data_IF_144455513210
#
_entry.id   IF_144455513210
#
_cell.length_a   1.000
_cell.length_b   1.000
_cell.length_c   1.000
_cell.angle_alpha   90.00
_cell.angle_beta   90.00
_cell.angle_gamma   90.00
#
_symmetry.space_group_name_H-M   'P 1'
#
loop_
_entity.id
_entity.type
_entity.pdbx_description
1 polymer ?
#
# COMPACT_ATOMS: atom_id res chain seq x y z
N UNK A 1 -4.67 -11.85 14.02
CA UNK A 1 -4.72 -9.75 14.26
C UNK A 1 -4.91 -10.09 15.86
N UNK A 2 -5.05 -11.34 16.50
CA UNK A 2 -5.41 -11.17 18.33
C UNK A 2 -3.90 -10.96 19.00
N UNK A 3 -3.33 -9.71 19.34
CA UNK A 3 -2.10 -9.27 20.12
C UNK A 3 -2.72 -8.56 21.03
N UNK A 4 -1.95 -8.33 22.22
CA UNK A 4 -1.83 -7.21 23.05
C UNK A 4 -0.25 -6.15 22.85
N UNK A 5 -0.34 -5.24 21.80
CA UNK A 5 0.93 -4.21 21.92
C UNK A 5 0.70 -3.22 21.67
N UNK A 6 2.02 -2.35 21.81
CA UNK A 6 2.15 -0.97 21.58
C UNK A 6 2.98 -0.43 21.07
N UNK A 7 3.25 0.48 20.40
CA UNK A 7 4.47 1.17 20.47
C UNK A 7 4.40 2.67 20.35
N UNK A 8 5.55 3.30 21.13
CA UNK A 8 5.28 5.21 21.44
C UNK A 8 6.44 6.00 20.84
N UNK A 9 6.63 6.94 20.48
CA UNK A 9 7.77 7.34 19.67
C UNK A 9 7.85 8.97 20.31
N UNK A 10 8.54 9.09 20.95
CA UNK A 10 9.32 10.14 21.25
C UNK A 10 9.81 11.61 20.36
N UNK A 11 9.02 12.48 20.26
CA UNK A 11 9.54 13.75 19.37
C UNK A 11 10.27 15.09 19.66
N UNK A 12 11.22 15.56 20.07
CA UNK A 12 11.68 16.63 20.45
C UNK A 12 12.38 17.09 19.43
N UNK A 13 12.80 18.74 19.77
CA UNK A 13 13.52 19.60 19.19
C UNK A 13 14.95 19.05 19.92
N UNK A 14 16.43 19.56 19.22
CA UNK A 14 17.48 19.52 19.55
C UNK A 14 17.56 19.91 20.96
N UNK A 15 17.25 21.18 20.94
CA UNK A 15 17.28 22.18 21.90
C UNK A 15 16.40 21.62 23.39
N UNK A 16 15.30 21.12 22.93
CA UNK A 16 14.64 20.32 23.98
C UNK A 16 15.31 19.09 24.37
N UNK A 17 15.80 18.61 23.83
CA UNK A 17 16.39 17.51 23.99
C UNK A 17 17.53 17.80 25.09
N UNK A 18 18.40 18.54 24.90
CA UNK A 18 19.62 18.89 25.60
C UNK A 18 19.18 19.86 27.21
N UNK A 19 18.37 20.21 26.95
CA UNK A 19 17.30 20.82 28.20
C UNK A 19 16.93 19.92 29.03
N UNK A 20 16.52 18.85 28.55
CA UNK A 20 16.05 17.50 29.63
C UNK A 20 16.76 16.82 29.53
N UNK A 21 18.32 16.91 28.81
CA UNK A 21 19.40 15.98 28.98
C UNK A 21 19.47 14.52 28.87
N UNK A 22 18.74 14.28 27.72
CA UNK A 22 18.62 13.32 26.31
C UNK A 22 20.38 12.96 26.02
N UNK A 23 20.97 12.29 26.04
CA UNK A 23 22.12 11.86 25.62
C UNK A 23 21.86 11.89 23.98
N UNK A 24 23.06 12.21 23.54
CA UNK A 24 23.15 12.40 22.22
C UNK A 24 23.34 11.50 20.99
N UNK A 25 24.13 10.03 21.82
CA UNK A 25 24.09 9.13 21.40
C UNK A 25 23.02 8.06 21.08
N UNK A 26 22.18 8.63 22.06
CA UNK A 26 20.30 8.70 21.67
C UNK A 26 19.36 9.16 20.75
N UNK A 27 20.11 9.94 20.36
CA UNK A 27 19.10 10.84 18.81
C UNK A 27 19.02 9.94 17.60
N UNK A 28 17.78 9.94 17.51
CA UNK A 28 17.77 10.03 15.50
C UNK A 28 17.04 10.38 15.11
N UNK A 29 17.55 11.39 13.96
CA UNK A 29 17.14 12.36 13.33
C UNK A 29 16.29 11.48 12.16
N UNK A 30 14.83 12.57 11.73
CA UNK A 30 14.11 12.79 10.87
C UNK A 30 14.71 12.72 9.62
N UNK A 31 15.09 12.53 8.87
CA UNK A 31 15.48 12.95 7.27
C UNK A 31 14.62 13.25 6.47
N UNK A 32 13.45 12.83 6.23
CA UNK A 32 12.34 13.04 5.45
C UNK A 32 10.82 12.64 5.65
N UNK A 33 10.20 12.98 5.61
CA UNK A 33 8.50 12.62 5.91
C UNK A 33 7.51 12.91 5.16
N UNK A 34 7.26 11.87 3.51
CA UNK A 34 6.09 12.17 2.56
C UNK A 34 5.02 11.32 3.02
N UNK A 35 3.99 11.74 2.61
CA UNK A 35 2.20 11.49 2.01
C UNK A 35 1.49 11.35 1.08
N UNK A 36 1.32 10.53 0.79
CA UNK A 36 0.27 10.28 -0.36
C UNK A 36 -0.93 9.75 -0.20
N UNK A 37 -2.08 10.32 -1.28
CA UNK A 37 -3.26 9.67 -1.22
C UNK A 37 -3.31 8.86 -3.02
N UNK A 38 -3.61 7.93 -3.13
CA UNK A 38 -4.22 7.54 -4.30
C UNK A 38 -6.08 7.81 -4.50
N UNK A 39 -5.81 7.10 -5.96
CA UNK A 39 -7.31 7.63 -6.42
C UNK A 39 -8.42 6.32 -6.07
N UNK A 40 -9.56 6.72 -5.60
CA UNK A 40 -10.18 5.49 -5.43
C UNK A 40 -10.07 4.10 -6.40
N UNK A 41 -10.47 2.91 -5.80
CA UNK A 41 -9.96 1.77 -6.20
C UNK A 41 -10.31 1.49 -7.76
N UNK A 42 -11.77 1.82 -8.32
CA UNK A 42 -12.71 1.93 -9.17
C UNK A 42 -12.06 3.22 -10.43
N UNK A 43 -11.05 3.84 -9.74
CA UNK A 43 -10.77 5.16 -10.56
C UNK A 43 -8.96 5.09 -11.01
N UNK A 44 -8.57 3.95 -10.64
CA UNK A 44 -7.40 3.71 -11.16
C UNK A 44 -7.09 3.26 -12.59
N UNK A 45 -6.52 4.08 -13.47
CA UNK A 45 -6.28 3.64 -14.60
C UNK A 45 -5.11 2.10 -14.35
N UNK A 46 -4.50 1.99 -13.74
CA UNK A 46 -3.90 0.40 -13.66
C UNK A 46 -4.08 0.12 -12.16
N UNK A 47 -5.03 -1.06 -11.83
CA UNK A 47 -5.20 -2.17 -10.97
C UNK A 47 -4.12 -2.55 -9.93
N UNK A 48 -3.24 -3.22 -10.55
CA UNK A 48 -1.99 -3.65 -9.83
C UNK A 48 -1.23 -2.73 -9.39
N UNK A 49 -1.09 -1.47 -9.88
CA UNK A 49 0.19 -0.58 -9.29
C UNK A 49 -0.43 0.22 -8.52
N UNK A 50 0.27 1.33 -7.83
CA UNK A 50 0.44 2.16 -6.69
C UNK A 50 1.05 3.48 -7.02
N UNK A 51 0.79 4.16 -8.10
CA UNK A 51 1.93 5.07 -8.34
C UNK A 51 1.97 6.19 -6.94
N UNK A 52 1.02 6.38 -6.24
CA UNK A 52 1.06 7.46 -5.44
C UNK A 52 1.97 6.73 -3.83
N UNK A 53 2.10 5.31 -3.57
CA UNK A 53 3.44 4.87 -2.76
C UNK A 53 4.78 5.27 -3.62
N UNK A 54 4.79 4.94 -4.80
CA UNK A 54 5.82 5.22 -5.34
C UNK A 54 6.35 6.54 -5.00
N UNK A 55 5.40 7.67 -5.73
CA UNK A 55 5.39 9.35 -5.76
C UNK A 55 6.46 9.47 -4.22
N UNK A 56 5.89 8.77 -2.93
CA UNK A 56 5.85 9.24 -1.64
C UNK A 56 7.30 8.78 -1.34
N UNK A 57 8.13 7.55 -1.63
CA UNK A 57 9.23 6.89 -1.46
C UNK A 57 10.03 7.80 -2.26
N UNK A 58 10.06 7.92 -3.72
CA UNK A 58 10.71 9.27 -4.53
C UNK A 58 10.75 10.23 -3.72
N UNK A 59 9.87 11.00 -3.34
CA UNK A 59 9.91 12.47 -2.58
C UNK A 59 10.40 12.34 -1.51
N UNK A 60 10.67 10.99 -0.46
CA UNK A 60 11.25 11.12 0.37
C UNK A 60 12.66 10.98 0.38
N UNK A 61 13.21 9.97 -0.93
CA UNK A 61 14.57 9.78 -1.07
C UNK A 61 15.21 11.17 -1.46
N UNK A 62 14.80 11.63 -2.36
CA UNK A 62 14.67 13.43 -2.90
C UNK A 62 15.20 13.90 -1.77
N UNK A 63 14.14 14.13 -0.70
CA UNK A 63 13.96 15.34 0.28
C UNK A 63 15.31 15.12 1.58
N UNK A 64 15.54 13.28 1.42
CA UNK A 64 16.66 13.14 2.32
C UNK A 64 18.37 13.04 1.78
N UNK A 65 18.22 13.80 0.29
CA UNK A 65 19.40 13.40 -0.71
C UNK A 65 19.69 11.72 -0.66
N UNK A 66 19.13 11.26 -0.77
CA UNK A 66 19.49 9.79 -0.92
C UNK A 66 19.18 8.73 -1.89
N UNK A 67 19.41 7.89 -2.27
CA UNK A 67 18.68 6.52 -2.88
C UNK A 67 18.47 5.44 -2.08
N UNK A 68 17.88 4.63 -3.19
CA UNK A 68 17.57 3.35 -2.44
C UNK A 68 18.08 2.97 -1.70
N UNK A 69 19.62 2.28 -2.82
CA UNK A 69 20.70 1.96 -2.35
C UNK A 69 21.63 1.86 -1.17
N UNK A 70 21.81 3.22 -0.71
CA UNK A 70 21.39 4.28 0.58
C UNK A 70 21.34 3.40 2.01
N UNK A 71 19.55 2.90 1.48
CA UNK A 71 18.42 2.23 2.49
C UNK A 71 19.52 0.90 3.03
N UNK A 72 20.18 0.77 4.49
CA UNK A 72 20.36 -0.25 4.89
C UNK A 72 19.41 -0.90 5.52
N UNK A 73 18.15 -0.82 5.62
CA UNK A 73 17.24 -0.61 6.54
C UNK A 73 16.13 -0.59 5.70
N UNK A 74 15.07 -1.96 5.78
CA UNK A 74 13.87 -1.47 5.06
C UNK A 74 12.62 -2.20 5.90
N UNK A 75 11.50 -1.59 6.02
CA UNK A 75 10.41 -2.07 6.37
C UNK A 75 8.83 -1.38 5.63
N UNK A 76 9.10 -2.29 4.61
CA UNK A 76 7.47 -2.25 3.70
C UNK A 76 6.37 -2.80 4.21
N UNK A 77 4.80 -1.77 4.57
CA UNK A 77 3.99 -2.45 4.73
C UNK A 77 3.74 -3.42 4.08
N UNK A 78 3.39 -4.96 4.83
CA UNK A 78 3.18 -6.11 4.13
C UNK A 78 1.47 -6.56 4.99
N UNK A 79 0.54 -6.01 4.88
CA UNK A 79 -0.95 -6.88 5.59
C UNK A 79 -0.96 -7.77 4.12
N UNK A 80 -0.36 -7.60 3.11
CA UNK A 80 -0.92 -8.18 1.90
C UNK A 80 0.19 -8.18 1.41
N UNK A 81 0.84 -8.86 -0.25
CA UNK A 81 2.00 -8.71 -0.89
C UNK A 81 1.74 -7.70 -1.43
N UNK A 82 1.06 -7.12 -2.22
CA UNK A 82 1.10 -6.52 -3.32
C UNK A 82 1.72 -4.64 -2.74
N UNK A 83 1.62 -4.19 -1.56
CA UNK A 83 1.87 -2.84 -1.49
C UNK A 83 3.54 -2.93 -0.93
N UNK A 84 3.77 -4.49 -0.85
CA UNK A 84 5.52 -4.89 -1.11
C UNK A 84 6.36 -4.94 -2.66
N UNK A 85 5.44 -6.15 -3.53
CA UNK A 85 5.57 -6.45 -4.60
C UNK A 85 6.40 -4.83 -5.46
N UNK A 86 4.84 -3.58 -5.34
CA UNK A 86 4.70 -2.57 -6.20
C UNK A 86 6.04 -1.59 -5.57
N UNK A 87 6.53 -1.68 -4.48
CA UNK A 87 8.01 -1.03 -4.31
C UNK A 87 9.00 -2.36 -4.56
N UNK A 88 9.17 -3.03 -4.83
CA UNK A 88 10.25 -4.33 -5.33
C UNK A 88 10.50 -3.75 -6.70
N UNK A 89 9.33 -3.79 -8.14
CA UNK A 89 9.10 -3.50 -9.06
C UNK A 89 9.83 -2.48 -9.42
N UNK A 90 9.36 -1.66 -8.55
CA UNK A 90 9.64 0.44 -9.34
C UNK A 90 11.67 0.51 -8.90
N UNK A 91 11.85 -0.01 -7.55
CA UNK A 91 12.89 0.07 -7.20
C UNK A 91 13.88 -1.22 -7.11
N UNK A 92 13.53 -1.74 -8.16
CA UNK A 92 14.58 -3.06 -8.62
C UNK A 92 15.10 -3.76 -7.97
N UNK A 93 13.99 -4.24 -6.36
CA UNK A 93 14.63 -4.81 -5.47
C UNK A 93 14.03 -6.14 -5.46
N UNK A 94 15.71 -7.17 -5.51
CA UNK A 94 14.74 -8.63 -5.46
C UNK A 94 13.88 -9.05 -4.29
N UNK A 95 13.22 -9.77 -4.07
CA UNK A 95 12.26 -10.20 -3.19
C UNK A 95 13.23 -11.08 -2.06
N UNK A 96 14.21 -11.08 -2.53
CA UNK A 96 15.36 -11.77 -1.57
C UNK A 96 16.24 -11.00 -0.96
N UNK A 97 16.37 -9.78 -1.30
CA UNK A 97 17.27 -8.78 -1.35
C UNK A 97 17.82 -8.88 0.58
N UNK A 98 19.31 -8.99 0.25
CA UNK A 98 19.83 -9.69 1.85
C UNK A 98 19.96 -8.65 2.74
N UNK A 99 19.79 -7.21 2.36
CA UNK A 99 19.09 -6.37 3.83
C UNK A 99 17.96 -6.47 4.24
N UNK A 100 16.65 -6.87 3.69
CA UNK A 100 15.18 -7.64 3.89
C UNK A 100 14.36 -6.57 3.66
N UNK A 101 13.45 -6.63 3.74
CA UNK A 101 11.93 -6.36 3.44
C UNK A 101 11.29 -5.49 4.13
N UNK A 102 11.32 -6.11 5.45
CA UNK A 102 11.31 -5.79 7.00
C UNK A 102 11.98 -5.74 8.13
N UNK A 103 11.56 -4.83 8.78
CA UNK A 103 12.28 -5.00 10.54
C UNK A 103 11.61 -5.72 11.40
N UNK A 104 10.26 -5.65 11.28
CA UNK A 104 9.63 -6.30 12.42
C UNK A 104 9.47 -7.55 11.92
N UNK A 105 9.34 -8.35 11.03
CA UNK A 105 8.48 -9.62 10.21
C UNK A 105 7.47 -9.43 9.71
N UNK A 106 6.82 -8.53 9.34
CA UNK A 106 5.60 -8.24 8.18
C UNK A 106 4.70 -8.64 9.41
N UNK A 107 3.72 -7.82 8.96
CA UNK A 107 1.95 -8.28 9.03
C UNK A 107 1.59 -9.06 9.82
N UNK A 108 1.33 -10.36 8.53
CA UNK A 108 0.77 -11.40 9.36
C UNK A 108 1.64 -12.42 10.24
N UNK A 109 2.71 -12.12 10.19
CA UNK A 109 3.16 -13.25 11.52
C UNK A 109 3.91 -11.98 12.75
N UNK A 110 4.21 -10.95 12.58
CA UNK A 110 3.63 -10.26 13.80
C UNK A 110 2.97 -9.97 14.17
N UNK A 111 1.66 -9.60 13.91
CA UNK A 111 0.71 -9.76 14.52
C UNK A 111 0.13 -8.27 14.43
N UNK A 112 -1.59 -8.39 14.74
CA UNK A 112 -2.57 -7.01 15.25
C UNK A 112 -3.19 -6.58 13.71
N UNK A 113 -4.46 -5.67 14.16
CA UNK A 113 -4.98 -5.07 13.13
C UNK A 113 -3.93 -4.10 12.39
N UNK A 114 -3.02 -3.90 11.82
CA UNK A 114 -2.68 -3.28 10.86
C UNK A 114 -2.27 -1.83 11.51
N UNK A 115 -3.04 -1.34 11.64
CA UNK A 115 -3.24 -0.10 11.88
C UNK A 115 -2.07 0.93 12.73
N UNK A 116 -1.53 -0.03 13.78
CA UNK A 116 -0.48 0.78 14.25
C UNK A 116 1.14 0.06 14.12
N UNK A 117 1.16 -0.91 13.21
CA UNK A 117 2.00 -2.02 12.62
C UNK A 117 2.92 -0.93 12.52
N UNK A 118 3.04 0.15 11.40
CA UNK A 118 4.21 0.91 10.90
C UNK A 118 5.22 1.97 12.35
N UNK A 119 4.24 1.96 13.22
CA UNK A 119 4.95 2.75 14.24
C UNK A 119 5.74 1.73 15.18
N UNK A 120 5.76 0.11 15.30
CA UNK A 120 6.87 -0.64 15.81
C UNK A 120 7.73 -0.47 14.74
N UNK A 121 7.68 -1.00 13.12
CA UNK A 121 8.43 -0.43 12.30
C UNK A 121 9.71 0.95 12.37
N UNK A 122 9.03 1.69 12.71
CA UNK A 122 9.82 3.10 13.20
C UNK A 122 10.65 2.94 14.51
N UNK A 123 10.11 2.36 15.72
CA UNK A 123 11.07 1.87 16.53
C UNK A 123 12.06 0.78 16.49
N UNK A 124 12.24 0.43 15.50
CA UNK A 124 13.10 -0.92 15.04
C UNK A 124 13.74 -0.15 14.49
N UNK A 125 13.68 0.66 13.48
CA UNK A 125 14.32 1.46 12.41
C UNK A 125 15.37 2.30 13.11
N UNK A 126 14.69 3.22 14.40
CA UNK A 126 15.52 3.76 15.29
C UNK A 126 16.54 2.83 16.03
N UNK A 127 16.51 1.96 16.21
CA UNK A 127 17.16 0.57 17.22
C UNK A 127 18.28 0.25 16.26
N UNK A 128 17.53 -0.14 14.60
CA UNK A 128 18.71 -0.55 13.99
C UNK A 128 19.92 0.30 14.03
N UNK A 129 19.25 2.19 13.63
CA UNK A 129 20.33 2.51 12.88
C UNK A 129 21.40 3.61 13.93
N UNK A 130 20.80 3.44 15.68
CA UNK A 130 21.17 3.49 16.95
C UNK A 130 22.72 2.42 16.91
N UNK A 131 22.13 0.89 16.56
CA UNK A 131 23.58 -0.08 16.75
C UNK A 131 24.44 0.00 15.32
N UNK A 132 23.64 0.72 14.12
CA UNK A 132 24.99 0.87 13.33
C UNK A 132 25.30 2.42 12.86
N UNK A 133 25.45 3.45 13.67
CA UNK A 133 25.33 4.79 13.15
C UNK A 133 25.70 4.99 11.88
N UNK A 134 25.19 6.23 11.46
CA UNK A 134 25.75 6.28 9.73
C UNK A 134 24.86 6.06 9.13
N UNK A 135 24.53 4.60 9.25
CA UNK A 135 23.40 4.72 8.33
C UNK A 135 22.26 4.52 8.00
N UNK A 136 21.06 4.38 7.31
CA UNK A 136 19.80 4.91 7.21
C UNK A 136 18.39 3.91 7.02
N UNK A 137 17.58 4.15 7.44
CA UNK A 137 16.47 3.35 7.55
C UNK A 137 15.07 3.90 6.92
N UNK A 138 14.41 3.42 6.29
CA UNK A 138 13.30 3.62 5.49
C UNK A 138 12.10 2.89 6.10
N UNK A 139 11.06 3.83 6.45
CA UNK A 139 10.07 2.81 6.78
C UNK A 139 8.69 3.11 5.45
N UNK A 140 8.05 2.31 5.23
CA UNK A 140 7.10 2.61 3.79
C UNK A 140 5.69 2.05 4.97
N UNK A 141 4.53 3.17 5.41
CA UNK A 141 3.75 3.17 5.87
C UNK A 141 2.03 2.90 5.03
N UNK A 142 1.59 1.83 4.79
CA UNK A 142 0.14 1.64 3.76
C UNK A 142 -0.91 1.85 4.66
N UNK A 143 -2.05 2.56 4.05
CA UNK A 143 -3.25 2.36 4.65
C UNK A 143 -4.32 1.91 3.83
N UNK A 144 -5.43 1.64 4.22
CA UNK A 144 -6.93 1.27 3.03
C UNK A 144 -5.98 0.05 2.27
N UNK A 145 -6.52 0.05 0.78
CA UNK A 145 -6.66 -1.04 -0.67
C UNK A 145 -5.73 0.20 -1.00
N UNK A 146 -3.82 0.05 -0.58
CA UNK A 146 -3.28 0.70 -0.80
C UNK A 146 -3.74 2.69 -1.67
N UNK A 147 -4.54 2.95 -0.67
CA UNK A 147 -5.40 4.57 -0.62
C UNK A 147 -4.55 5.52 -0.30
N UNK A 148 -3.89 5.33 0.89
CA UNK A 148 -2.58 5.93 1.34
C UNK A 148 -1.21 5.43 1.38
N UNK A 149 -0.68 6.02 1.17
CA UNK A 149 0.89 5.71 1.62
C UNK A 149 1.83 7.02 2.28
N UNK A 150 2.88 6.70 3.40
CA UNK A 150 3.90 7.31 3.87
C UNK A 150 4.69 7.18 3.72
N UNK A 151 5.66 7.79 3.68
CA UNK A 151 7.36 7.34 4.20
C UNK A 151 8.20 8.31 4.79
N UNK A 152 9.00 7.14 6.02
CA UNK A 152 9.68 7.95 6.68
C UNK A 152 11.31 7.52 6.55
N UNK A 153 12.60 8.99 6.72
CA UNK A 153 13.70 8.38 6.52
C UNK A 153 14.45 8.83 7.84
N UNK A 154 14.80 7.73 8.73
CA UNK A 154 15.73 7.86 9.61
C UNK A 154 17.33 7.64 9.92
N UNK A 155 18.01 8.09 9.98
CA UNK A 155 19.57 7.94 10.86
C UNK A 155 20.22 8.65 12.16
N UNK A 156 20.40 8.38 12.55
CA UNK A 156 21.94 8.95 13.47
C UNK A 156 22.61 10.32 13.32
N UNK A 157 22.61 10.34 11.97
CA UNK A 157 23.29 11.75 11.11
C UNK A 157 22.01 12.82 11.40
N UNK A 158 22.70 13.82 11.77
CA UNK A 158 22.31 15.28 11.66
C UNK A 158 21.30 15.55 10.76
N UNK A 159 19.73 16.10 10.66
CA UNK A 159 18.88 16.46 9.58
C UNK A 159 18.54 17.95 9.78
N UNK A 160 18.86 18.71 8.76
CA UNK A 160 18.91 20.45 9.09
C UNK A 160 17.65 20.50 8.64
N UNK A 161 16.33 20.96 9.44
CA UNK A 161 14.78 21.30 9.14
C UNK A 161 14.56 23.07 9.56
N UNK A 162 15.68 23.82 9.27
CA UNK A 162 15.59 25.42 9.35
C UNK A 162 14.56 25.74 7.99
N UNK A 163 14.45 24.92 6.62
CA UNK A 163 14.06 25.27 5.45
C UNK A 163 12.42 24.62 5.41
N UNK A 164 12.18 23.86 6.50
CA UNK A 164 10.59 23.36 6.54
C UNK A 164 10.25 22.62 5.48
N UNK A 165 11.30 21.84 4.57
CA UNK A 165 11.00 21.46 3.27
C UNK A 165 11.27 20.00 3.58
N UNK A 166 11.53 19.20 4.53
CA UNK A 166 11.73 17.66 4.53
C UNK A 166 10.17 16.88 4.94
N UNK A 167 9.30 17.74 5.16
CA UNK A 167 8.05 17.15 4.89
C UNK A 167 7.42 17.35 3.86
N UNK A 168 6.55 16.35 3.22
CA UNK A 168 5.21 16.70 2.24
C UNK A 168 4.31 15.92 2.28
N UNK A 169 2.89 16.80 1.87
CA UNK A 169 2.03 15.52 1.16
C UNK A 169 1.95 16.12 -0.04
N UNK A 170 1.47 14.96 -1.00
CA UNK A 170 1.73 15.05 -2.36
C UNK A 170 0.36 15.20 -2.87
N UNK A 171 0.55 16.30 -4.18
CA UNK A 171 -1.16 16.12 -4.47
C UNK A 171 -1.31 14.36 -5.27
N UNK A 172 -2.45 14.38 -5.04
CA UNK A 172 -3.42 13.36 -6.02
C UNK A 172 -2.98 13.76 -7.24
N UNK A 173 -3.01 12.35 -8.07
CA UNK A 173 -2.82 12.36 -9.51
C UNK A 173 -4.18 12.90 -9.96
N UNK A 174 -4.20 13.70 -11.49
CA UNK A 174 -5.07 13.76 -12.06
C UNK A 174 -5.55 13.08 -13.38
N UNK A 175 -5.64 11.35 -13.27
CA UNK A 175 -5.75 10.84 -14.30
C UNK A 175 -6.54 9.40 -14.04
N UNK A 176 -7.21 10.08 -13.62
CA UNK A 176 -8.51 8.77 -13.32
C UNK A 176 -9.32 8.80 -14.60
N UNK A 177 -9.51 6.77 -14.31
CA UNK A 177 -10.92 6.68 -15.06
C UNK A 177 -12.11 7.46 -14.94
N UNK A 178 -12.72 7.14 -16.71
CA UNK A 178 -14.16 7.28 -15.94
C UNK A 178 -14.68 5.97 -15.32
N UNK A 179 -15.56 6.39 -14.25
CA UNK A 179 -16.13 4.96 -13.88
C UNK A 179 -18.12 5.53 -13.86
N UNK A 180 -18.67 4.25 -13.85
CA UNK A 180 -20.13 4.48 -14.20
C UNK A 180 -20.96 3.67 -13.08
N UNK A 181 -21.80 4.54 -12.11
CA UNK A 181 -22.66 4.15 -11.33
C UNK A 181 -24.20 3.56 -12.30
N UNK A 182 -24.66 4.21 -13.50
CA UNK A 182 -25.60 3.62 -14.46
C UNK A 182 -25.78 2.33 -14.52
N UNK A 183 -26.87 1.78 -15.02
CA UNK A 183 -26.98 0.47 -15.73
C UNK A 183 -26.41 0.19 -16.49
N UNK A 184 -25.62 -1.23 -16.56
CA UNK A 184 -25.18 -1.60 -17.60
C UNK A 184 -25.42 -3.12 -17.83
N UNK A 185 -25.14 -3.52 -19.24
CA UNK A 185 -26.01 -4.62 -19.22
C UNK A 185 -24.41 -5.96 -20.10
N UNK A 186 -23.29 -5.36 -20.24
CA UNK A 186 -22.20 -5.90 -20.33
C UNK A 186 -20.98 -5.15 -19.69
N UNK A 187 -19.90 -5.80 -19.43
CA UNK A 187 -18.60 -5.56 -18.62
C UNK A 187 -17.63 -7.13 -19.43
N UNK A 188 -16.46 -6.28 -19.62
CA UNK A 188 -15.44 -6.66 -19.76
C UNK A 188 -14.29 -7.01 -18.88
N UNK A 189 -14.25 -8.60 -18.24
CA UNK A 189 -13.45 -8.40 -16.77
C UNK A 189 -11.58 -8.04 -16.89
N UNK A 190 -11.45 -7.00 -15.81
CA UNK A 190 -10.29 -6.45 -15.76
C UNK A 190 -9.47 -6.98 -14.82
N UNK A 191 -10.61 -7.22 -13.35
CA UNK A 191 -9.66 -8.15 -11.88
C UNK A 191 -10.79 -8.02 -11.78
N UNK A 192 -10.92 -9.54 -10.14
CA UNK A 192 -11.64 -10.13 -9.59
C UNK A 192 -10.76 -10.90 -8.45
N UNK A 193 -11.69 -11.14 -7.51
CA UNK A 193 -11.41 -12.07 -6.79
C UNK A 193 -12.89 -12.85 -5.95
N UNK A 194 -12.76 -14.18 -5.51
CA UNK A 194 -13.65 -14.89 -5.19
C UNK A 194 -13.57 -14.69 -3.65
N UNK A 195 -14.12 -14.60 -2.57
CA UNK A 195 -14.83 -14.60 -1.58
C UNK A 195 -15.44 -15.81 -1.10
N UNK A 196 -14.22 -17.00 -0.54
CA UNK A 196 -14.92 -18.21 0.32
C UNK A 196 -15.34 -18.05 1.66
N UNK A 197 -16.63 -18.10 1.56
CA UNK A 197 -17.51 -18.32 2.97
C UNK A 197 -18.09 -19.61 3.14
N UNK A 198 -18.32 -20.16 4.26
CA UNK A 198 -18.69 -21.36 5.28
C UNK A 198 -20.28 -21.79 4.47
N UNK A 199 -20.81 -20.60 4.03
CA UNK A 199 -21.81 -20.56 3.03
C UNK A 199 -22.06 -20.72 1.98
N UNK A 200 -21.50 -20.71 0.90
CA UNK A 200 -21.22 -20.50 -0.78
C UNK A 200 -19.61 -19.30 -0.75
N UNK A 201 -19.73 -19.22 -1.99
CA UNK A 201 -18.56 -18.40 -2.78
C UNK A 201 -19.26 -17.31 -3.19
N UNK A 202 -18.86 -15.96 -3.13
CA UNK A 202 -19.05 -15.18 -3.88
C UNK A 202 -17.68 -14.21 -4.52
N UNK A 203 -18.33 -14.26 -6.19
CA UNK A 203 -17.11 -13.51 -6.96
C UNK A 203 -17.63 -11.68 -7.19
N UNK A 204 -16.43 -10.85 -7.33
CA UNK A 204 -17.03 -9.98 -7.74
C UNK A 204 -15.40 -9.67 -8.77
N UNK A 205 -16.26 -8.88 -9.59
CA UNK A 205 -15.38 -8.17 -10.46
C UNK A 205 -15.13 -7.01 -10.30
N UNK A 206 -13.95 -6.32 -11.36
CA UNK A 206 -14.15 -4.71 -11.48
C UNK A 206 -13.46 -5.03 -13.29
N UNK A 207 -14.51 -4.44 -13.78
CA UNK A 207 -14.08 -4.39 -15.70
C UNK A 207 -14.86 -3.07 -16.18
N UNK A 208 -14.64 -2.92 -17.77
CA UNK A 208 -15.26 -2.27 -18.33
C UNK A 208 -16.45 -2.66 -19.18
N UNK A 209 -17.07 -1.22 -18.77
CA UNK A 209 -18.74 -1.51 -20.12
C UNK A 209 -18.39 -1.43 -21.19
N UNK A 210 -19.46 -1.19 -22.05
CA UNK A 210 -19.15 -1.07 -23.55
C UNK A 210 -19.11 0.41 -23.97
N UNK A 211 -19.14 1.73 -22.85
CA UNK A 211 -18.82 2.85 -23.19
C UNK A 211 -17.24 3.00 -22.95
N UNK A 212 -16.54 1.93 -22.29
CA UNK A 212 -15.30 2.48 -21.69
C UNK A 212 -14.80 2.56 -20.26
N UNK A 213 -16.07 3.04 -19.54
CA UNK A 213 -16.21 3.40 -18.25
C UNK A 213 -16.05 2.14 -17.21
N UNK A 214 -14.88 2.54 -15.97
CA UNK A 214 -14.95 1.37 -15.02
C UNK A 214 -16.30 0.70 -14.15
N UNK A 215 -16.91 -0.11 -14.12
CA UNK A 215 -17.76 -0.78 -13.54
C UNK A 215 -17.40 -1.89 -12.66
N UNK A 216 -18.31 -2.51 -11.51
CA UNK A 216 -18.35 -3.20 -10.37
C UNK A 216 -19.61 -3.81 -10.49
N UNK A 217 -19.34 -5.45 -10.44
CA UNK A 217 -19.78 -6.84 -10.54
C UNK A 217 -19.92 -7.48 -9.74
N UNK A 218 -20.78 -8.78 -9.38
CA UNK A 218 -20.68 -10.23 -9.15
C UNK A 218 -20.67 -11.13 -9.96
N UNK A 219 -19.70 -12.14 -10.32
CA UNK A 219 -19.74 -13.19 -10.91
C UNK A 219 -21.19 -13.64 -10.85
N UNK A 220 -22.28 -14.72 -11.56
CA UNK A 220 -23.04 -15.99 -11.81
C UNK A 220 -22.49 -16.74 -11.11
N UNK A 221 -22.44 -17.03 -9.75
CA UNK A 221 -21.40 -18.69 -9.60
C UNK A 221 -22.56 -19.51 -9.56
N UNK A 222 -24.04 -19.54 -9.67
CA UNK A 222 -24.85 -20.63 -9.62
C UNK A 222 -24.79 -21.20 -11.51
N UNK A 223 -24.58 -20.26 -12.18
CA UNK A 223 -24.14 -20.49 -13.97
C UNK A 223 -23.05 -21.12 -13.83
N UNK A 224 -22.85 -22.90 -14.24
CA UNK A 224 -21.68 -23.68 -14.41
C UNK A 224 -20.25 -23.24 -15.17
N UNK A 225 -21.09 -22.58 -16.32
CA UNK A 225 -19.92 -22.24 -17.52
C UNK A 225 -19.08 -20.70 -16.36
N UNK A 226 -19.67 -19.57 -16.09
CA UNK A 226 -19.63 -18.62 -15.24
C UNK A 226 -18.73 -19.42 -14.24
N UNK A 227 -19.42 -20.01 -13.70
CA UNK A 227 -18.24 -19.90 -12.27
C UNK A 227 -16.78 -21.21 -12.43
N UNK A 228 -16.84 -22.26 -13.47
CA UNK A 228 -15.59 -22.57 -14.00
C UNK A 228 -14.50 -21.97 -14.53
N UNK A 229 -14.80 -20.73 -15.31
CA UNK A 229 -14.04 -19.49 -15.46
C UNK A 229 -13.42 -18.82 -14.55
N UNK A 230 -14.65 -18.40 -13.50
CA UNK A 230 -13.89 -17.74 -12.48
C UNK A 230 -13.10 -18.36 -11.50
N UNK A 231 -13.23 -19.93 -11.19
CA UNK A 231 -12.53 -20.94 -10.20
C UNK A 231 -11.17 -20.94 -11.47
N UNK A 232 -11.16 -21.07 -12.65
CA UNK A 232 -9.96 -21.41 -13.39
C UNK A 232 -8.67 -20.67 -12.89
N UNK A 233 -9.03 -18.79 -12.56
CA UNK A 233 -7.99 -18.12 -12.61
C UNK A 233 -7.69 -17.45 -13.55
N UNK A 234 -8.71 -17.62 -14.60
CA UNK A 234 -8.40 -16.96 -15.86
C UNK A 234 -9.30 -16.47 -16.41
N UNK A 235 -10.22 -14.87 -15.61
CA UNK A 235 -11.55 -14.38 -16.47
C UNK A 235 -11.31 -13.91 -17.29
N UNK A 236 -9.96 -13.12 -17.31
CA UNK A 236 -9.32 -11.92 -17.82
C UNK A 236 -10.11 -11.18 -18.97
N UNK A 237 -10.76 -10.54 -19.44
CA UNK A 237 -10.59 -10.02 -20.63
C UNK A 237 -12.35 -10.88 -21.14
N UNK A 238 -12.52 -11.23 -20.39
CA UNK A 238 -13.92 -12.06 -20.45
C UNK A 238 -15.02 -11.18 -20.61
N UNK A 239 -16.09 -11.38 -21.55
CA UNK A 239 -17.50 -10.85 -21.63
C UNK A 239 -18.10 -11.40 -20.86
N UNK A 240 -18.85 -10.26 -20.30
CA UNK A 240 -20.28 -10.94 -19.75
C UNK A 240 -21.39 -9.99 -19.84
N UNK A 241 -22.67 -10.67 -19.88
CA UNK A 241 -24.04 -9.95 -19.86
C UNK A 241 -24.30 -9.67 -18.62
N UNK A 242 -25.05 -8.79 -18.06
CA UNK A 242 -24.93 -8.48 -16.94
C UNK A 242 -26.42 -7.99 -17.00
N UNK A 243 -26.59 -8.46 -15.69
CA UNK A 243 -27.98 -8.07 -15.24
C UNK A 243 -28.41 -8.12 -13.58
N UNK A 244 -29.07 -6.69 -13.28
CA UNK A 244 -29.96 -6.63 -12.05
C UNK A 244 -30.59 -7.67 -11.13
N UNK A 245 -30.07 -7.90 -9.95
CA UNK A 245 -30.89 -8.91 -9.12
C UNK A 245 -31.76 -7.82 -8.59
N UNK A 246 -32.91 -8.69 -7.60
CA UNK A 246 -33.87 -8.42 -6.18
C UNK A 246 -33.02 -7.27 -5.80
N UNK A 247 -31.85 -7.69 -5.53
CA UNK A 247 -31.13 -6.67 -4.08
C UNK A 247 -30.32 -5.55 -4.80
N UNK A 248 -30.19 -5.26 -5.93
CA UNK A 248 -29.76 -4.33 -6.89
C UNK A 248 -27.91 -4.37 -7.41
N UNK A 249 -28.11 -5.63 -7.47
CA UNK A 249 -26.50 -5.97 -7.33
C UNK A 249 -26.37 -6.29 -8.53
N UNK A 250 -25.30 -5.76 -9.55
CA UNK A 250 -24.64 -6.16 -10.82
C UNK A 250 -24.48 -8.15 -10.91
N UNK A 251 -25.04 -8.65 -11.45
CA UNK A 251 -24.63 -10.27 -12.02
C UNK A 251 -24.09 -10.39 -12.90
N UNK A 252 -23.29 -10.76 -13.39
CA UNK A 252 -22.51 -11.22 -14.41
C UNK A 252 -22.88 -12.61 -15.10
N UNK A 253 -22.84 -13.01 -16.39
CA UNK A 253 -22.91 -14.68 -17.16
C UNK A 253 -21.77 -14.42 -18.31
N UNK A 254 -20.85 -15.30 -18.17
CA UNK A 254 -20.49 -15.43 -19.60
C UNK A 254 -21.28 -14.96 -20.78
N UNK A 255 -21.10 -14.26 -21.69
CA UNK A 255 -21.94 -14.17 -22.86
C UNK A 255 -22.50 -15.16 -23.66
N UNK A 256 -22.68 -15.85 -23.97
CA UNK A 256 -23.59 -16.93 -25.20
C UNK A 256 -22.02 -16.55 -26.89
#
# INVERSE_FOLDING_TARGET
DQVNQAAAIIIASAGLARALGVPEDKWVHIHSVTAATELMLSARPDLSANPASIASVEAALARASKSMDEMQFLDFYSCFAIPVFNQCDHFGLAVDDPRGLTLTGGLPFFGGAGNNYSAHAICEAVERVRGNRGSYALVGANGGWMSKYATGIYSTEPADWAANDRFAKLPMAGNGVPCSDAPFDSATVESYTINHNKIGSDAVFIGCNAAGERVVGNADLDDEPTRKLFESGEPFGAKLTVKRDERGRNIGRIAE
#
